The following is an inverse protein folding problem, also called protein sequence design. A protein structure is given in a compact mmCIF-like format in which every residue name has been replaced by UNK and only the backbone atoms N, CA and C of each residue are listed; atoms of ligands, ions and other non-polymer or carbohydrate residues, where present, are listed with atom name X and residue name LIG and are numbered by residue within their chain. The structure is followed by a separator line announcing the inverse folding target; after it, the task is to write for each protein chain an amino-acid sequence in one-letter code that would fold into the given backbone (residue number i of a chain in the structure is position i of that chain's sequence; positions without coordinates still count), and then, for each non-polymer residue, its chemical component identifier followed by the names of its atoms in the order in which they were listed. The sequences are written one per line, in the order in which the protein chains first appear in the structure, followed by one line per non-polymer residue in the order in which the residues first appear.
data_IF_034748289023
#
_entry.id   IF_034748289023
#
_cell.length_a   1.000
_cell.length_b   1.000
_cell.length_c   1.000
_cell.angle_alpha   90.00
_cell.angle_beta   90.00
_cell.angle_gamma   90.00
#
_symmetry.space_group_name_H-M   'P 1'
#
loop_
_entity.id
_entity.type
_entity.pdbx_description
1 polymer ?
#
# COMPACT_ATOMS: atom_id res chain seq x y z
N UNK A 1 52.77 52.59 -77.02
CA UNK A 1 52.45 51.19 -76.64
C UNK A 1 51.39 51.15 -75.22
N UNK A 2 50.36 50.81 -75.14
CA UNK A 2 49.00 50.57 -74.08
C UNK A 2 49.90 50.38 -73.03
N UNK A 3 48.71 50.38 -71.91
CA UNK A 3 47.39 50.65 -71.84
C UNK A 3 46.97 51.08 -70.43
N UNK A 4 46.22 51.94 -69.87
CA UNK A 4 44.76 51.47 -69.15
C UNK A 4 44.63 51.52 -68.08
N UNK A 5 43.76 52.16 -67.42
CA UNK A 5 42.79 51.96 -66.18
C UNK A 5 43.15 52.05 -64.78
N UNK A 6 43.22 52.97 -63.80
CA UNK A 6 41.75 53.18 -63.57
C UNK A 6 41.06 52.59 -62.17
N UNK A 7 40.78 53.34 -61.20
CA UNK A 7 40.19 52.54 -59.75
C UNK A 7 40.85 52.32 -58.83
N UNK A 8 40.79 53.41 -57.65
CA UNK A 8 40.05 53.09 -56.62
C UNK A 8 40.02 51.81 -56.26
N UNK A 9 41.17 51.45 -54.84
CA UNK A 9 40.81 50.17 -54.05
C UNK A 9 39.94 51.31 -52.57
N UNK A 10 39.64 51.30 -52.83
CA UNK A 10 38.41 51.62 -51.31
C UNK A 10 38.60 50.17 -49.84
N UNK A 11 38.81 50.20 -49.16
CA UNK A 11 38.67 49.92 -47.87
C UNK A 11 37.34 48.16 -47.48
N UNK A 12 38.01 47.31 -47.98
CA UNK A 12 37.13 46.51 -47.41
C UNK A 12 36.76 46.23 -46.19
N UNK A 13 36.04 46.83 -45.56
CA UNK A 13 35.03 46.82 -44.31
C UNK A 13 34.45 45.44 -44.50
N UNK A 14 35.28 44.96 -43.71
CA UNK A 14 34.56 43.50 -43.75
C UNK A 14 33.47 43.74 -42.18
N UNK A 15 32.22 43.52 -42.53
CA UNK A 15 31.21 43.71 -41.91
C UNK A 15 30.70 41.87 -41.29
N UNK A 16 30.97 41.89 -39.95
CA UNK A 16 30.20 40.38 -39.78
C UNK A 16 29.33 40.02 -40.12
N UNK A 17 28.65 39.50 -40.40
CA UNK A 17 27.78 38.31 -40.93
C UNK A 17 27.12 37.83 -39.36
N UNK A 18 26.38 38.51 -39.07
CA UNK A 18 25.60 38.05 -37.65
C UNK A 18 24.37 37.08 -38.34
N UNK A 19 24.67 36.09 -37.84
CA UNK A 19 23.56 34.93 -38.50
C UNK A 19 22.41 35.23 -38.08
N UNK A 20 21.47 35.98 -39.10
CA UNK A 20 19.89 35.86 -38.78
C UNK A 20 19.37 35.46 -38.48
N UNK A 21 18.76 34.51 -36.98
CA UNK A 21 18.37 33.38 -36.94
C UNK A 21 17.02 33.44 -37.38
N UNK A 22 16.58 32.61 -38.32
CA UNK A 22 15.21 33.30 -38.79
C UNK A 22 14.58 32.25 -37.72
N UNK A 23 13.38 33.15 -36.91
CA UNK A 23 12.10 32.45 -36.21
C UNK A 23 11.42 32.25 -37.20
N UNK A 24 11.49 30.98 -37.97
CA UNK A 24 9.95 30.81 -38.37
C UNK A 24 9.24 30.23 -37.66
N UNK A 25 8.29 30.39 -37.68
CA UNK A 25 6.62 30.08 -37.14
C UNK A 25 6.80 28.03 -36.93
N UNK A 26 7.28 27.34 -38.17
CA UNK A 26 7.34 25.92 -38.13
C UNK A 26 8.44 25.81 -37.39
N UNK A 27 9.67 26.61 -36.88
CA UNK A 27 10.43 26.17 -36.14
C UNK A 27 10.00 26.39 -34.11
N UNK A 28 9.21 27.17 -33.94
CA UNK A 28 8.46 27.16 -32.97
C UNK A 28 7.29 26.31 -32.45
N UNK A 29 6.86 25.75 -33.79
CA UNK A 29 5.41 24.67 -34.29
C UNK A 29 6.32 23.26 -33.37
N UNK A 30 7.09 22.92 -34.14
CA UNK A 30 8.04 21.74 -33.85
C UNK A 30 8.78 21.97 -32.42
N UNK A 31 9.30 23.07 -31.75
CA UNK A 31 9.66 23.43 -29.99
C UNK A 31 8.67 23.14 -29.53
N UNK A 32 7.40 23.44 -29.84
CA UNK A 32 5.86 23.35 -28.86
C UNK A 32 5.44 21.90 -28.60
N UNK A 33 5.52 21.25 -29.89
CA UNK A 33 5.12 19.99 -30.14
C UNK A 33 6.20 19.17 -29.19
N UNK A 34 7.41 19.18 -29.06
CA UNK A 34 8.48 18.62 -28.40
C UNK A 34 8.76 18.71 -26.82
N UNK A 35 7.98 20.16 -26.52
CA UNK A 35 7.32 20.20 -25.10
C UNK A 35 6.49 19.31 -24.55
N UNK A 36 5.73 19.89 -25.56
CA UNK A 36 4.11 18.76 -24.68
C UNK A 36 4.13 17.21 -24.35
N UNK A 37 4.76 16.45 -26.08
CA UNK A 37 5.77 14.90 -25.58
C UNK A 37 6.12 15.07 -24.58
N UNK A 38 7.26 15.92 -24.08
CA UNK A 38 8.02 15.20 -23.09
C UNK A 38 7.30 15.60 -21.68
N UNK A 39 6.22 16.50 -21.32
CA UNK A 39 5.63 16.66 -20.40
C UNK A 39 4.35 15.62 -20.38
N UNK A 40 3.77 15.15 -21.50
CA UNK A 40 3.12 13.90 -21.66
C UNK A 40 3.91 12.59 -21.01
N UNK A 41 5.26 12.60 -21.58
CA UNK A 41 6.23 11.48 -21.38
C UNK A 41 6.08 11.14 -19.77
N UNK A 42 6.57 12.80 -19.20
CA UNK A 42 6.99 12.67 -17.98
C UNK A 42 5.90 12.52 -16.56
N UNK A 43 4.59 12.71 -17.60
CA UNK A 43 3.32 12.46 -16.69
C UNK A 43 2.98 10.97 -16.38
N UNK A 44 3.43 10.13 -17.97
CA UNK A 44 3.35 8.76 -17.86
C UNK A 44 4.19 8.22 -17.44
N UNK A 45 5.86 8.71 -17.02
CA UNK A 45 6.33 7.91 -16.06
C UNK A 45 6.22 8.24 -14.79
N UNK A 46 5.65 8.88 -14.27
CA UNK A 46 5.09 9.39 -12.74
C UNK A 46 3.99 8.35 -12.47
N UNK A 47 3.43 8.40 -13.66
CA UNK A 47 1.80 8.07 -13.15
C UNK A 47 1.89 6.09 -13.13
N UNK A 48 2.77 5.89 -13.68
CA UNK A 48 3.35 4.16 -14.29
C UNK A 48 4.20 3.94 -12.93
N UNK A 49 4.90 5.13 -12.12
CA UNK A 49 5.75 4.36 -11.32
C UNK A 49 5.26 4.87 -10.39
N UNK A 50 3.86 5.54 -9.45
CA UNK A 50 3.14 6.05 -8.81
C UNK A 50 1.86 4.61 -8.46
N UNK A 51 1.53 4.16 -10.11
CA UNK A 51 0.68 2.75 -9.76
C UNK A 51 1.48 1.51 -9.64
N UNK A 52 2.71 1.52 -9.68
CA UNK A 52 3.62 0.35 -9.07
C UNK A 52 3.60 0.02 -7.84
N UNK A 53 3.94 1.82 -7.10
CA UNK A 53 3.85 1.76 -5.76
C UNK A 53 2.41 1.47 -5.38
N UNK A 54 1.56 1.87 -5.79
CA UNK A 54 0.15 1.48 -5.07
C UNK A 54 -0.03 0.02 -5.31
N UNK A 55 0.49 -1.07 -6.48
CA UNK A 55 -0.01 -2.05 -6.59
C UNK A 55 1.21 -2.63 -5.67
N UNK A 56 2.27 -2.67 -5.83
CA UNK A 56 3.69 -3.43 -4.57
C UNK A 56 2.24 -2.95 -3.21
N UNK A 57 1.78 -2.04 -2.64
CA UNK A 57 1.28 -1.48 -1.31
C UNK A 57 0.11 -2.55 -1.43
N UNK A 58 -0.93 -2.57 -2.43
CA UNK A 58 -2.36 -3.62 -2.08
C UNK A 58 -1.88 -5.06 -1.92
N UNK A 59 -0.63 -5.32 -2.25
CA UNK A 59 -0.02 -6.77 -2.49
C UNK A 59 0.55 -6.95 -0.84
N UNK A 60 1.13 -5.76 -0.55
CA UNK A 60 1.20 -5.85 0.93
C UNK A 60 0.52 -5.94 1.95
N UNK A 61 -0.51 -5.32 1.91
CA UNK A 61 -1.75 -4.96 2.35
C UNK A 61 -2.57 -6.61 2.51
N UNK A 62 -3.01 -6.71 1.21
CA UNK A 62 -3.25 -8.24 1.22
C UNK A 62 -2.94 -9.43 2.09
N UNK A 63 -1.40 -9.34 1.84
CA UNK A 63 -0.59 -10.41 2.62
C UNK A 63 -1.06 -10.29 4.03
N UNK A 64 -0.37 -8.63 4.54
CA UNK A 64 -0.62 -9.05 6.01
C UNK A 64 -2.30 -9.01 6.37
N UNK A 65 -3.21 -8.65 5.90
CA UNK A 65 -4.53 -9.54 5.88
C UNK A 65 -4.81 -10.44 6.24
N UNK A 66 -4.62 -11.21 5.13
CA UNK A 66 -4.80 -12.91 5.40
C UNK A 66 -3.68 -13.62 6.68
N UNK A 67 -2.90 -12.86 6.96
CA UNK A 67 -1.97 -13.22 8.13
C UNK A 67 -2.82 -12.62 9.56
N UNK A 68 -3.33 -11.55 9.52
CA UNK A 68 -4.20 -11.26 10.44
C UNK A 68 -5.73 -12.48 10.99
N UNK A 69 -6.34 -12.50 9.92
CA UNK A 69 -6.95 -13.45 9.49
C UNK A 69 -6.81 -14.76 10.44
N UNK A 70 -5.58 -15.64 9.35
CA UNK A 70 -5.26 -16.33 10.54
C UNK A 70 -4.57 -16.85 11.79
N UNK A 71 -4.36 -15.22 12.28
CA UNK A 71 -3.84 -15.26 13.66
C UNK A 71 -5.46 -15.09 14.58
N UNK A 72 -6.56 -14.75 13.83
CA UNK A 72 -7.53 -14.30 14.76
C UNK A 72 -8.52 -15.48 14.85
N UNK A 73 -8.05 -16.81 13.88
CA UNK A 73 -9.18 -17.86 13.68
C UNK A 73 -8.01 -18.76 14.67
N UNK A 74 -6.85 -18.94 15.11
CA UNK A 74 -6.19 -19.79 15.32
C UNK A 74 -6.19 -18.89 17.48
N UNK A 75 -6.47 -17.79 16.89
CA UNK A 75 -6.52 -17.30 18.96
C UNK A 75 -8.57 -17.81 19.15
N UNK A 76 -8.92 -17.78 18.40
CA UNK A 76 -10.39 -18.10 18.13
C UNK A 76 -10.65 -19.48 18.99
N UNK A 77 -9.87 -20.42 18.35
CA UNK A 77 -9.58 -21.88 18.20
C UNK A 77 -8.70 -22.36 19.90
N UNK A 78 -8.03 -21.32 20.39
CA UNK A 78 -7.32 -21.44 21.29
C UNK A 78 -8.43 -21.27 22.51
N UNK A 79 -8.84 -20.29 22.17
CA UNK A 79 -10.00 -19.78 23.32
C UNK A 79 -11.04 -21.10 23.82
N UNK A 80 -12.05 -21.56 22.20
CA UNK A 80 -12.81 -22.56 22.27
C UNK A 80 -12.21 -23.57 22.87
N UNK A 81 -10.72 -24.43 22.83
CA UNK A 81 -10.69 -25.08 23.26
C UNK A 81 -10.06 -24.72 25.24
N UNK A 82 -9.42 -23.76 25.56
CA UNK A 82 -9.54 -23.60 27.01
C UNK A 82 -10.66 -23.28 27.64
N UNK A 83 -12.13 -23.01 27.05
CA UNK A 83 -13.21 -23.23 28.08
C UNK A 83 -13.73 -24.25 27.79
N UNK A 84 -13.44 -25.44 27.01
CA UNK A 84 -13.97 -26.85 27.06
C UNK A 84 -12.83 -27.44 28.05
N UNK A 85 -11.56 -26.97 28.32
CA UNK A 85 -10.91 -27.31 29.44
C UNK A 85 -11.32 -26.81 30.82
N UNK A 86 -11.86 -25.51 30.50
CA UNK A 86 -11.94 -25.03 31.91
C UNK A 86 -13.59 -25.77 32.39
N UNK A 87 -14.30 -25.91 31.61
CA UNK A 87 -15.42 -27.03 32.09
C UNK A 87 -15.59 -28.48 32.24
N UNK A 88 -14.59 -28.85 31.49
CA UNK A 88 -14.16 -30.08 32.00
C UNK A 88 -13.11 -30.16 33.67
N UNK A 89 -12.34 -29.29 33.73
CA UNK A 89 -11.73 -29.45 34.86
C UNK A 89 -12.70 -29.03 36.05
N UNK A 90 -14.10 -27.88 35.81
CA UNK A 90 -14.91 -27.94 36.71
C UNK A 90 -15.88 -29.29 37.26
N UNK A 91 -16.00 -29.65 36.41
CA UNK A 91 -17.14 -30.92 36.27
C UNK A 91 -15.84 -32.13 36.99
N UNK A 92 -14.78 -32.15 36.99
CA UNK A 92 -13.98 -33.18 37.27
C UNK A 92 -13.53 -32.57 39.02
N UNK A 93 -13.69 -31.61 39.04
CA UNK A 93 -13.79 -30.99 40.52
C UNK A 93 -15.30 -31.33 41.40
N UNK A 94 -16.11 -30.83 40.65
CA UNK A 94 -17.95 -31.08 41.56
C UNK A 94 -17.73 -33.28 41.04
N UNK A 95 -17.19 -33.51 40.71
CA UNK A 95 -17.18 -35.06 40.59
C UNK A 95 -16.32 -35.32 41.59
N UNK A 96 -14.95 -35.06 41.76
CA UNK A 96 -14.41 -35.00 43.17
C UNK A 96 -15.18 -34.39 44.41
N UNK A 97 -15.51 -33.49 44.55
CA UNK A 97 -16.66 -32.83 46.26
C UNK A 97 -17.46 -34.18 46.15
N UNK A 98 -18.25 -34.25 45.17
CA UNK A 98 -19.61 -35.87 44.99
C UNK A 98 -18.49 -36.85 45.60
N UNK A 99 -17.92 -37.24 45.59
CA UNK A 99 -17.22 -38.85 45.46
C UNK A 99 -16.99 -38.41 47.33
N UNK A 100 -15.94 -37.53 47.45
CA UNK A 100 -15.19 -37.03 48.72
C UNK A 100 -16.68 -36.93 49.50
N UNK A 101 -17.71 -36.20 49.39
CA UNK A 101 -18.47 -36.31 50.19
C UNK A 101 -19.84 -37.77 50.56
N UNK A 102 -19.59 -38.43 49.56
CA UNK A 102 -20.33 -39.73 49.56
C UNK A 102 -19.61 -40.70 50.17
N UNK A 103 -17.89 -40.42 50.50
CA UNK A 103 -17.20 -41.54 51.59
C UNK A 103 -17.65 -41.01 52.59
N UNK A 104 -18.27 -39.64 53.24
CA UNK A 104 -18.35 -39.17 54.73
C UNK A 104 -19.88 -39.78 54.84
N UNK A 105 -20.79 -39.96 53.65
CA UNK A 105 -21.86 -40.40 53.90
C UNK A 105 -22.90 -39.00 53.87
N UNK A 106 -22.14 -38.10 53.51
CA UNK A 106 -23.31 -36.95 53.57
C UNK A 106 -23.86 -36.46 52.13
N UNK A 107 -25.45 -36.53 51.89
CA UNK A 107 -25.92 -36.33 50.66
C UNK A 107 -26.26 -34.87 50.67
N UNK A 108 -25.22 -34.41 49.65
CA UNK A 108 -25.83 -33.54 49.28
C UNK A 108 -27.11 -33.02 48.67
N UNK A 109 -28.27 -32.60 48.45
CA UNK A 109 -29.43 -32.68 47.62
C UNK A 109 -28.81 -31.30 46.78
N UNK A 110 -28.85 -31.70 45.37
CA UNK A 110 -28.43 -31.42 44.40
C UNK A 110 -29.43 -30.48 44.32
N UNK A 111 -29.47 -28.70 44.75
CA UNK A 111 -30.33 -27.55 44.48
C UNK A 111 -30.33 -27.89 43.20
N UNK A 112 -30.95 -27.10 41.84
CA UNK A 112 -31.03 -27.03 40.88
C UNK A 112 -30.03 -26.31 40.45
N UNK A 113 -29.06 -26.22 39.51
CA UNK A 113 -28.15 -24.95 38.68
C UNK A 113 -28.79 -23.75 38.15
N UNK A 114 -28.65 -23.39 39.53
CA UNK A 114 -29.44 -21.71 39.08
C UNK A 114 -28.50 -21.47 37.27
N UNK A 115 -29.51 -21.27 36.30
CA UNK A 115 -28.71 -21.28 35.23
C UNK A 115 -28.24 -19.82 35.05
N UNK A 116 -27.16 -19.37 34.84
CA UNK A 116 -26.19 -18.43 34.77
C UNK A 116 -26.66 -17.76 33.55
N UNK A 117 -27.38 -16.59 33.35
CA UNK A 117 -27.56 -16.45 32.28
C UNK A 117 -26.94 -14.86 31.63
N UNK A 118 -26.33 -14.75 30.69
CA UNK A 118 -25.04 -13.98 30.94
C UNK A 118 -26.17 -12.75 30.19
N UNK A 119 -27.03 -12.21 30.45
CA UNK A 119 -27.12 -10.87 30.46
C UNK A 119 -26.51 -9.74 30.13
N UNK A 120 -26.30 -9.50 29.28
CA UNK A 120 -25.62 -8.49 28.37
C UNK A 120 -24.20 -7.88 28.11
N UNK A 121 -23.88 -8.22 26.95
CA UNK A 121 -23.08 -7.57 26.68
C UNK A 121 -23.10 -7.40 24.99
N UNK A 122 -24.23 -6.34 24.88
CA UNK A 122 -24.39 -5.78 23.56
C UNK A 122 -24.65 -4.54 23.97
#
# INVERSE_FOLDING_TARGET
MNSDLDYERDTQDTKPSTPTKEFSVGSLIKRVDEYQRRDHMETIETLTTDNSLLQHVIVKYQKNWCLTIEILEKTHQAVLTLQKALEHCIDEDIAAERQWLAFWGIKKECTTRQNYSPAGWI
#
